data_IF_032304191232
#
_entry.id   IF_032304191232
#
_cell.length_a   1.000
_cell.length_b   1.000
_cell.length_c   1.000
_cell.angle_alpha   90.00
_cell.angle_beta   90.00
_cell.angle_gamma   90.00
#
_symmetry.space_group_name_H-M   'P 1'
#
loop_
_entity.id
_entity.type
_entity.pdbx_description
1 polymer ?
#
# COMPACT_ATOMS: atom_id res chain seq x y z
N UNK A 1 -3.29 14.47 2.27
CA UNK A 1 -4.43 13.98 2.03
C UNK A 1 -5.80 14.81 1.40
N UNK A 2 -6.45 14.51 0.37
CA UNK A 2 -8.00 15.18 -0.06
C UNK A 2 -8.84 13.61 0.35
N UNK A 3 -10.10 14.60 1.03
CA UNK A 3 -11.39 13.62 1.12
C UNK A 3 -11.81 13.68 -0.49
N UNK A 4 -12.32 12.98 -1.28
CA UNK A 4 -12.87 12.42 -2.68
C UNK A 4 -14.90 12.38 -2.14
N UNK A 5 -14.86 11.62 -1.47
CA UNK A 5 -16.45 11.00 -0.96
C UNK A 5 -16.18 10.90 0.59
N UNK A 6 -17.28 10.76 1.40
CA UNK A 6 -17.38 10.66 2.76
C UNK A 6 -16.91 9.41 3.10
N UNK A 7 -15.81 9.30 4.08
CA UNK A 7 -14.96 8.56 4.24
C UNK A 7 -13.67 7.47 3.20
N UNK A 8 -13.78 8.19 1.76
CA UNK A 8 -12.44 7.90 0.87
C UNK A 8 -11.70 9.24 0.85
N UNK A 9 -10.54 8.66 0.98
CA UNK A 9 -9.32 9.85 0.68
C UNK A 9 -8.13 9.53 0.42
N UNK A 10 -7.58 9.86 -0.37
CA UNK A 10 -6.33 10.05 -1.46
C UNK A 10 -5.01 11.33 -0.99
N UNK A 11 -3.90 10.48 -0.75
CA UNK A 11 -2.91 10.78 -0.11
C UNK A 11 -1.89 10.33 -0.76
N UNK A 12 -0.52 11.23 -0.52
CA UNK A 12 0.63 10.54 -0.65
C UNK A 12 1.65 10.48 0.07
N UNK A 13 2.81 9.68 0.15
CA UNK A 13 3.40 8.54 1.09
C UNK A 13 3.73 9.53 1.90
N UNK A 14 4.31 10.73 2.46
CA UNK A 14 3.86 11.47 3.52
C UNK A 14 2.66 11.31 4.43
N UNK A 15 1.77 11.65 3.59
CA UNK A 15 0.17 11.82 4.39
C UNK A 15 0.28 10.29 5.16
N UNK A 16 0.49 9.26 4.44
CA UNK A 16 0.14 8.10 5.15
C UNK A 16 1.41 7.79 6.42
N UNK A 17 2.83 8.22 5.87
CA UNK A 17 3.57 7.78 6.81
C UNK A 17 3.67 8.70 8.09
N UNK A 18 2.82 9.93 7.88
CA UNK A 18 2.89 10.68 8.99
C UNK A 18 1.69 10.69 10.00
N UNK A 19 0.41 10.45 9.05
CA UNK A 19 -0.67 10.83 9.93
C UNK A 19 -1.45 9.54 9.91
N UNK A 20 -0.94 8.20 9.14
CA UNK A 20 -2.06 7.27 8.78
C UNK A 20 -1.66 5.70 9.27
N UNK A 21 -0.12 5.56 9.15
CA UNK A 21 0.18 4.19 9.25
C UNK A 21 0.53 3.84 10.49
N UNK A 22 0.21 4.49 11.91
CA UNK A 22 -0.30 4.06 13.01
C UNK A 22 -1.78 4.44 13.54
N UNK A 23 -2.69 5.03 12.60
CA UNK A 23 -4.06 5.44 12.93
C UNK A 23 -4.71 3.79 12.94
N UNK A 24 -5.53 3.61 14.02
CA UNK A 24 -6.46 2.29 14.14
C UNK A 24 -7.94 2.27 12.96
N UNK A 25 -8.68 1.56 12.59
CA UNK A 25 -9.70 1.91 11.92
C UNK A 25 -10.18 2.53 10.60
N UNK A 26 -8.71 2.34 9.65
CA UNK A 26 -8.49 2.65 8.34
C UNK A 26 -8.63 1.10 7.59
N UNK A 27 -8.86 1.44 6.66
CA UNK A 27 -8.84 0.88 5.52
C UNK A 27 -7.68 1.65 4.21
N UNK A 28 -6.34 0.61 4.10
CA UNK A 28 -5.45 1.31 3.71
C UNK A 28 -5.15 0.61 2.15
N UNK A 29 -4.57 1.21 1.38
CA UNK A 29 -4.56 0.40 0.16
C UNK A 29 -3.25 1.23 -0.84
N UNK A 30 -1.78 0.87 -0.31
CA UNK A 30 -1.05 1.37 -0.91
C UNK A 30 -1.01 1.07 -2.47
N UNK A 31 -1.20 1.91 -3.54
CA UNK A 31 -1.79 1.72 -4.71
C UNK A 31 -0.36 2.25 -5.17
N UNK A 32 0.98 1.60 -5.17
CA UNK A 32 2.48 1.61 -5.57
C UNK A 32 2.93 1.21 -5.48
N UNK A 33 4.19 0.63 -5.97
CA UNK A 33 5.23 -0.22 -5.96
C UNK A 33 5.83 0.50 -5.06
N UNK A 34 6.76 1.33 -5.21
CA UNK A 34 7.96 1.67 -4.45
C UNK A 34 7.02 3.42 -3.45
N UNK A 35 7.82 2.80 -1.62
CA UNK A 35 8.38 1.71 -1.28
C UNK A 35 7.85 0.42 -1.15
N UNK A 36 6.67 0.53 -0.88
CA UNK A 36 5.54 -0.27 0.06
C UNK A 36 5.68 -1.89 -0.94
N UNK A 37 5.37 -2.18 -1.95
CA UNK A 37 4.86 -3.36 -2.20
C UNK A 37 6.12 -4.21 -2.63
N UNK A 38 7.41 -3.61 -2.87
CA UNK A 38 8.35 -4.20 -2.84
C UNK A 38 8.99 -4.39 -1.74
N UNK A 39 9.01 -2.89 -0.37
CA UNK A 39 9.47 -3.38 0.59
C UNK A 39 8.69 -4.96 1.27
N UNK A 40 7.70 -4.82 1.30
CA UNK A 40 6.86 -6.46 1.63
C UNK A 40 7.11 -7.48 0.91
N UNK A 41 7.62 -7.50 0.00
CA UNK A 41 8.03 -8.88 -0.83
C UNK A 41 9.39 -8.76 -0.96
N UNK A 42 10.42 -7.76 -0.56
CA UNK A 42 11.85 -8.25 -0.53
C UNK A 42 12.25 -8.39 -2.22
N UNK A 43 12.11 -8.11 -3.00
CA UNK A 43 12.35 -8.04 -4.46
C UNK A 43 13.24 -6.88 -5.03
N UNK A 44 14.17 -7.74 -5.73
CA UNK A 44 15.16 -6.03 -6.38
C UNK A 44 14.94 -5.80 -7.54
N UNK A 45 14.14 -6.69 -8.25
CA UNK A 45 14.18 -6.88 -9.90
C UNK A 45 12.81 -5.43 -10.44
N UNK A 46 13.02 -5.48 -11.27
CA UNK A 46 11.86 -4.74 -12.13
C UNK A 46 10.21 -5.15 -11.48
N UNK A 47 10.18 -6.17 -10.30
CA UNK A 47 8.59 -6.53 -9.72
C UNK A 47 8.92 -7.53 -8.92
N UNK A 48 8.29 -8.19 -8.15
CA UNK A 48 7.90 -9.47 -7.50
C UNK A 48 8.07 -10.64 -8.45
N UNK A 49 9.01 -11.82 -8.28
CA UNK A 49 8.44 -12.92 -9.46
C UNK A 49 7.32 -13.32 -9.33
N UNK A 50 7.38 -13.77 -11.28
CA UNK A 50 5.95 -14.00 -11.81
C UNK A 50 5.00 -15.11 -11.02
N UNK A 51 6.00 -16.21 -10.55
CA UNK A 51 4.58 -16.98 -9.98
C UNK A 51 4.82 -16.66 -8.08
N UNK A 52 5.13 -15.60 -7.91
CA UNK A 52 4.43 -15.07 -6.71
C UNK A 52 3.62 -14.86 -6.37
N UNK A 53 2.63 -16.00 -5.03
CA UNK A 53 1.26 -15.91 -4.98
C UNK A 53 0.81 -14.20 -4.66
N UNK A 54 1.86 -13.40 -4.20
CA UNK A 54 1.10 -11.86 -4.05
C UNK A 54 2.03 -10.60 -5.15
N UNK A 55 2.10 -11.23 -6.30
CA UNK A 55 2.41 -10.72 -7.55
C UNK A 55 1.85 -9.69 -7.65
N UNK A 56 0.64 -9.81 -7.72
CA UNK A 56 -0.21 -8.38 -8.47
C UNK A 56 -0.60 -7.64 -6.95
N UNK A 57 -0.76 -8.18 -6.17
CA UNK A 57 -1.31 -8.21 -4.79
C UNK A 57 -1.14 -8.98 -3.89
N UNK A 58 -0.47 -7.86 -2.65
CA UNK A 58 -0.38 -8.78 -1.34
C UNK A 58 -1.50 -8.05 -0.12
N UNK A 59 -1.83 -8.81 0.73
CA UNK A 59 -3.01 -8.51 1.53
C UNK A 59 -2.30 -8.96 3.29
N UNK A 60 -2.02 -7.56 4.25
CA UNK A 60 -2.27 -7.46 5.59
C UNK A 60 -3.11 -7.06 6.51
N UNK A 61 -4.14 -7.89 6.50
CA UNK A 61 -5.08 -7.21 7.78
C UNK A 61 -6.17 -5.79 7.14
N UNK A 62 -5.77 -5.21 7.41
CA UNK A 62 -6.70 -3.83 6.80
C UNK A 62 -6.00 -3.32 5.47
N UNK A 63 -4.53 -3.96 5.00
CA UNK A 63 -4.14 -2.78 4.59
C UNK A 63 -3.75 -3.83 3.37
N UNK A 64 -3.52 -3.20 1.95
CA UNK A 64 -3.97 -3.78 0.69
C UNK A 64 -2.42 -3.28 0.00
N UNK A 65 -1.74 -3.59 -0.76
CA UNK A 65 -0.44 -3.29 -1.46
C UNK A 65 -0.55 -3.46 -3.26
N UNK A 66 -0.35 -3.08 -3.98
CA UNK A 66 -0.19 -3.42 -5.13
C UNK A 66 0.80 -2.89 -5.58
N UNK A 67 1.42 -3.37 -7.05
CA UNK A 67 2.11 -3.41 -8.03
C UNK A 67 2.19 -2.06 -8.52
#
# INVERSE_FOLDING_TARGET
MIEIIPNLHIGNQSDYETNIANRHNWFVIHACKEPFHRNLLGYSGKGAPKEHPEYLLARRGNRLFST
#
